data_IF_011828068196
#
_entry.id   IF_011828068196
#
_cell.length_a   1.000
_cell.length_b   1.000
_cell.length_c   1.000
_cell.angle_alpha   90.00
_cell.angle_beta   90.00
_cell.angle_gamma   90.00
#
_symmetry.space_group_name_H-M   'P 1'
#
loop_
_entity.id
_entity.type
_entity.pdbx_description
1 polymer ?
#
# COMPACT_ATOMS: atom_id res chain seq x y z
N UNK A 1 29.44 -63.71 -13.62
CA UNK A 1 29.59 -62.63 -13.32
C UNK A 1 29.81 -62.71 -11.53
N UNK A 2 30.83 -61.88 -10.68
CA UNK A 2 30.24 -62.02 -9.16
C UNK A 2 29.04 -60.67 -9.08
N UNK A 3 28.25 -61.17 -8.00
CA UNK A 3 27.15 -60.48 -7.38
C UNK A 3 27.72 -59.87 -6.92
N UNK A 4 28.84 -59.38 -5.66
CA UNK A 4 29.61 -58.35 -5.13
C UNK A 4 29.62 -57.11 -6.18
N UNK A 5 29.38 -56.75 -7.51
CA UNK A 5 29.54 -55.67 -7.95
C UNK A 5 28.55 -54.79 -8.35
N UNK A 6 27.39 -55.83 -7.67
CA UNK A 6 25.60 -54.98 -7.52
C UNK A 6 25.26 -54.58 -5.85
N UNK A 7 26.46 -55.27 -4.93
CA UNK A 7 25.40 -54.92 -3.40
C UNK A 7 26.49 -53.64 -2.66
N UNK A 8 26.39 -52.57 -2.35
CA UNK A 8 26.94 -52.12 -1.60
C UNK A 8 27.03 -52.20 -0.31
N UNK A 9 28.02 -52.70 0.27
CA UNK A 9 28.18 -53.23 1.46
C UNK A 9 28.17 -51.89 2.33
N UNK A 10 27.26 -51.98 3.36
CA UNK A 10 27.63 -50.76 4.04
C UNK A 10 26.67 -49.85 4.09
N UNK A 11 25.71 -49.58 3.46
CA UNK A 11 24.34 -48.85 3.23
C UNK A 11 23.69 -48.62 4.70
N UNK A 12 23.71 -47.57 5.45
CA UNK A 12 23.03 -46.92 6.47
C UNK A 12 21.70 -47.05 6.34
N UNK A 13 20.79 -48.15 6.71
CA UNK A 13 19.58 -48.37 6.83
C UNK A 13 18.47 -46.70 7.26
N UNK A 14 19.28 -46.11 8.02
CA UNK A 14 18.49 -45.31 9.04
C UNK A 14 19.43 -43.97 9.32
N UNK A 15 18.68 -42.80 8.96
CA UNK A 15 19.21 -41.74 8.94
C UNK A 15 18.74 -41.20 10.41
N UNK A 16 19.67 -40.98 11.45
CA UNK A 16 18.54 -39.88 12.89
C UNK A 16 18.47 -38.88 11.82
N UNK A 17 16.98 -38.33 11.91
CA UNK A 17 16.48 -37.14 11.45
C UNK A 17 17.24 -36.49 13.42
N UNK A 18 18.24 -35.83 12.70
CA UNK A 18 18.35 -34.44 13.33
C UNK A 18 17.01 -33.67 13.91
N UNK A 19 16.65 -33.53 15.09
CA UNK A 19 15.12 -32.75 15.09
C UNK A 19 15.94 -31.28 15.38
N UNK A 20 15.44 -30.51 14.03
CA UNK A 20 16.22 -28.95 14.68
C UNK A 20 15.56 -28.47 15.51
N UNK A 21 16.16 -28.45 16.48
CA UNK A 21 15.53 -27.09 17.28
C UNK A 21 15.32 -25.55 16.47
N UNK A 22 13.83 -25.94 16.31
CA UNK A 22 12.97 -24.90 15.63
C UNK A 22 13.04 -24.20 16.55
N UNK A 23 13.94 -22.96 16.88
CA UNK A 23 13.82 -21.64 17.65
C UNK A 23 12.58 -21.45 18.03
N UNK A 24 11.87 -21.27 19.13
CA UNK A 24 10.78 -21.02 18.89
C UNK A 24 10.00 -19.82 17.97
N UNK A 25 8.92 -19.42 17.41
CA UNK A 25 8.53 -19.02 16.26
C UNK A 25 9.07 -17.39 17.28
N UNK A 26 10.04 -16.47 16.87
CA UNK A 26 9.87 -15.16 17.49
C UNK A 26 8.25 -14.82 17.42
N UNK A 27 7.84 -14.38 18.66
CA UNK A 27 7.24 -13.38 18.52
C UNK A 27 6.69 -12.20 17.72
N UNK A 28 5.54 -12.32 17.25
CA UNK A 28 5.29 -11.04 16.08
C UNK A 28 6.48 -10.02 17.03
N UNK A 29 7.11 -9.39 16.33
CA UNK A 29 7.80 -7.78 16.50
C UNK A 29 6.22 -7.24 17.75
N UNK A 30 6.67 -6.40 18.92
CA UNK A 30 6.21 -6.12 19.54
C UNK A 30 5.63 -4.74 18.85
N UNK A 31 4.05 -4.19 19.09
CA UNK A 31 3.44 -3.08 18.02
C UNK A 31 5.12 -1.87 18.37
N UNK A 32 5.41 -1.71 17.03
CA UNK A 32 5.89 -0.32 17.13
C UNK A 32 5.83 0.66 17.73
N UNK A 33 6.50 1.32 18.86
CA UNK A 33 5.83 2.89 19.24
C UNK A 33 5.08 3.26 18.00
N UNK A 34 4.22 3.51 18.46
CA UNK A 34 3.32 4.96 16.91
C UNK A 34 4.65 6.35 17.05
N UNK A 35 5.09 5.80 15.53
CA UNK A 35 6.05 6.86 15.04
C UNK A 35 5.30 8.38 15.75
N UNK A 36 6.14 9.06 16.06
CA UNK A 36 5.66 10.81 16.64
C UNK A 36 5.80 11.50 15.43
N UNK A 37 4.74 10.99 14.88
CA UNK A 37 4.69 11.87 13.34
C UNK A 37 4.74 13.62 13.85
N UNK A 38 5.69 14.00 13.17
CA UNK A 38 5.99 15.93 14.04
C UNK A 38 4.84 16.30 13.46
N UNK A 39 3.93 17.61 14.34
CA UNK A 39 2.41 17.94 14.55
C UNK A 39 2.08 18.75 12.92
N UNK A 40 3.26 19.51 12.13
CA UNK A 40 3.36 19.68 10.89
C UNK A 40 3.60 18.80 10.16
N UNK A 41 2.96 17.34 10.10
CA UNK A 41 2.86 16.24 8.87
C UNK A 41 1.76 16.03 9.32
N UNK A 42 0.39 16.27 9.05
CA UNK A 42 -0.94 15.18 9.00
C UNK A 42 -0.72 13.85 8.91
N UNK A 43 -0.29 12.86 9.71
CA UNK A 43 -0.43 11.41 8.91
C UNK A 43 -1.84 11.16 9.91
N UNK A 44 -2.95 11.15 9.64
CA UNK A 44 -3.85 9.98 9.64
C UNK A 44 -3.70 8.62 9.51
N UNK A 45 -3.66 7.42 10.03
CA UNK A 45 -3.54 6.47 9.77
C UNK A 45 -4.59 5.84 9.76
N UNK A 46 -4.51 5.15 7.86
CA UNK A 46 -6.38 4.34 7.78
C UNK A 46 -5.74 3.08 8.23
N UNK A 47 -7.16 2.95 9.00
CA UNK A 47 -7.15 1.82 9.78
C UNK A 47 -7.37 0.25 8.97
N UNK A 48 -7.17 -0.81 9.26
CA UNK A 48 -6.81 -2.24 7.97
C UNK A 48 -7.96 -2.38 7.40
N UNK A 49 -9.37 -2.59 8.32
CA UNK A 49 -10.34 -2.59 7.70
C UNK A 49 -10.82 -1.47 6.82
N UNK A 50 -10.42 -0.35 6.84
CA UNK A 50 -11.00 0.64 6.01
C UNK A 50 -9.99 0.51 4.58
N UNK A 51 -8.67 0.03 4.90
CA UNK A 51 -7.69 -0.02 3.38
C UNK A 51 -7.77 -1.01 2.95
N UNK A 52 -8.84 -2.44 3.80
CA UNK A 52 -8.73 -3.44 2.87
C UNK A 52 -10.09 -3.04 1.74
N UNK A 53 -11.15 -2.44 2.40
CA UNK A 53 -12.51 -1.90 1.37
C UNK A 53 -11.82 -0.46 0.70
N UNK A 54 -11.19 0.05 0.79
CA UNK A 54 -10.59 0.79 -0.35
C UNK A 54 -9.87 -0.03 -1.83
N UNK A 55 -9.19 -0.85 -1.14
CA UNK A 55 -8.87 -1.68 -2.21
C UNK A 55 -9.84 -2.52 -2.94
N UNK A 56 -11.09 -3.05 -2.53
CA UNK A 56 -11.88 -3.83 -3.25
C UNK A 56 -12.32 -2.20 -4.33
N UNK A 57 -12.58 -1.41 -3.82
CA UNK A 57 -13.10 -0.15 -4.58
C UNK A 57 -12.22 0.23 -5.43
N UNK A 58 -11.09 -0.29 -5.28
CA UNK A 58 -10.08 0.26 -6.48
C UNK A 58 -10.09 -0.86 -7.48
N UNK A 59 -11.16 -1.75 -8.00
CA UNK A 59 -11.06 -2.80 -8.82
C UNK A 59 -9.50 -3.02 -9.68
N UNK A 60 -9.01 -3.33 -8.79
CA UNK A 60 -7.60 -3.85 -9.78
C UNK A 60 -7.38 -4.87 -9.44
N UNK A 61 -7.38 -5.35 -10.72
CA UNK A 61 -6.15 -7.02 -10.92
C UNK A 61 -4.77 -6.96 -10.06
N UNK A 62 -4.52 -7.36 -9.92
CA UNK A 62 -2.81 -7.33 -8.83
C UNK A 62 -1.75 -7.14 -10.21
N UNK A 63 -1.95 -6.83 -11.63
CA UNK A 63 -1.43 -6.33 -12.39
C UNK A 63 -0.99 -4.83 -12.85
N UNK A 64 -1.61 -3.90 -12.24
CA UNK A 64 -1.61 -2.58 -12.22
C UNK A 64 -0.95 -1.85 -11.52
N UNK A 65 0.15 -0.82 -11.86
CA UNK A 65 0.78 0.51 -11.84
C UNK A 65 -0.24 1.21 -10.79
N UNK A 66 0.28 1.08 -9.32
CA UNK A 66 -0.51 1.44 -8.75
C UNK A 66 0.04 2.40 -7.60
N UNK A 67 -0.36 3.54 -7.82
CA UNK A 67 0.05 5.26 -7.14
C UNK A 67 -0.40 5.01 -5.55
N UNK A 68 0.14 4.87 -4.63
CA UNK A 68 0.07 5.44 -2.95
C UNK A 68 0.80 7.10 -2.82
N UNK A 69 0.27 8.30 -2.93
CA UNK A 69 0.80 9.31 -2.53
C UNK A 69 1.05 9.80 -1.29
N UNK A 70 0.98 9.26 -0.64
CA UNK A 70 1.31 9.68 1.11
C UNK A 70 1.36 8.55 1.74
N UNK A 71 2.21 7.47 1.86
CA UNK A 71 2.27 6.02 2.63
C UNK A 71 2.14 6.01 3.75
N UNK A 72 2.49 7.12 4.60
CA UNK A 72 2.64 7.13 5.96
C UNK A 72 3.18 6.08 6.95
N UNK A 73 2.75 4.74 7.75
CA UNK A 73 2.72 3.70 8.45
C UNK A 73 2.29 3.08 7.21
N UNK A 74 2.21 3.06 6.35
CA UNK A 74 1.99 1.64 4.64
C UNK A 74 0.48 1.16 4.86
N UNK A 75 0.00 1.70 5.50
CA UNK A 75 -1.76 0.53 5.69
C UNK A 75 -2.19 0.38 4.48
N UNK A 76 -2.17 1.48 3.21
CA UNK A 76 -2.45 1.48 2.17
C UNK A 76 -1.88 0.49 1.38
N UNK A 77 -0.25 0.62 1.69
CA UNK A 77 0.45 -0.43 0.86
C UNK A 77 0.59 -1.97 1.00
N UNK A 78 0.28 -2.33 2.63
CA UNK A 78 0.16 -3.14 3.09
C UNK A 78 -1.39 -3.92 2.75
N UNK A 79 -2.22 -3.38 3.02
CA UNK A 79 -4.10 -3.71 2.30
C UNK A 79 -3.67 -4.37 0.66
N UNK A 80 -3.18 -2.98 -0.31
CA UNK A 80 -2.27 -3.97 -1.50
C UNK A 80 -1.88 -4.93 -1.55
N UNK A 81 -0.66 -5.65 -0.91
CA UNK A 81 0.19 -6.41 -1.14
C UNK A 81 -0.86 -7.67 -0.24
N UNK A 82 -1.76 -7.48 0.26
CA UNK A 82 -2.39 -8.91 0.89
C UNK A 82 -3.62 -9.23 0.75
N UNK A 83 -3.61 -8.14 -0.62
CA UNK A 83 -5.16 -8.35 -1.90
C UNK A 83 -4.13 -8.94 -3.32
N UNK A 84 -2.74 -9.18 -3.09
CA UNK A 84 -2.38 -9.97 -4.15
C UNK A 84 -1.51 -9.02 -5.22
N UNK A 85 -1.95 -7.82 -5.04
CA UNK A 85 -0.95 -6.60 -5.79
C UNK A 85 0.34 -7.18 -6.09
N UNK A 86 1.22 -7.29 -7.14
CA UNK A 86 2.43 -7.30 -7.21
C UNK A 86 3.54 -6.24 -6.28
N UNK A 87 4.38 -6.25 -5.50
CA UNK A 87 5.05 -5.22 -4.70
C UNK A 87 6.23 -4.13 -5.92
N UNK A 88 6.35 -5.08 -6.75
CA UNK A 88 6.88 -3.84 -8.10
C UNK A 88 6.26 -3.16 -8.55
N UNK A 89 4.79 -3.24 -8.70
CA UNK A 89 3.52 -2.24 -9.26
C UNK A 89 3.36 -1.18 -8.63
N UNK A 90 3.40 -1.01 -6.86
CA UNK A 90 3.47 -0.60 -6.02
C UNK A 90 4.79 0.50 -5.92
N UNK A 91 3.80 1.95 -6.52
CA UNK A 91 4.74 3.08 -6.24
C UNK A 91 4.13 4.28 -5.14
N UNK A 92 4.76 3.73 -4.12
CA UNK A 92 5.15 4.65 -2.70
C UNK A 92 5.44 5.92 -2.63
N UNK A 93 4.64 7.26 -2.12
CA UNK A 93 5.73 8.33 -1.93
C UNK A 93 5.35 8.69 -0.55
N UNK A 94 6.18 9.31 0.28
CA UNK A 94 6.44 9.68 1.43
C UNK A 94 7.66 10.58 1.62
N UNK A 95 7.30 11.24 2.58
CA UNK A 95 7.92 12.83 2.94
C UNK A 95 8.75 12.40 4.15
N UNK A 96 8.15 11.82 5.29
CA UNK A 96 9.29 11.62 6.07
C UNK A 96 9.90 10.41 6.17
N UNK A 97 11.69 10.54 6.40
CA UNK A 97 12.16 9.65 6.12
C UNK A 97 11.99 8.42 6.92
N UNK A 98 11.74 8.56 8.73
CA UNK A 98 11.54 7.20 9.01
C UNK A 98 10.15 6.70 8.72
N UNK A 99 9.54 6.80 8.10
CA UNK A 99 7.91 6.06 8.03
C UNK A 99 7.92 5.29 6.49
N UNK A 100 9.02 6.40 5.59
CA UNK A 100 9.65 6.02 3.67
C UNK A 100 10.61 5.01 4.05
N UNK A 101 11.30 5.06 5.12
CA UNK A 101 12.43 4.03 5.68
C UNK A 101 11.13 2.37 6.40
N UNK A 102 9.96 2.85 6.81
CA UNK A 102 9.21 1.67 7.10
C UNK A 102 8.32 1.03 6.10
N UNK A 103 7.94 2.04 5.29
CA UNK A 103 7.05 1.30 4.01
C UNK A 103 8.21 0.62 2.88
N UNK A 104 9.38 1.24 2.76
CA UNK A 104 10.58 0.53 2.62
C UNK A 104 10.71 -1.19 2.56
N UNK A 105 10.46 -1.37 3.99
CA UNK A 105 10.63 -2.77 4.67
C UNK A 105 9.46 -4.14 4.09
N UNK A 106 8.23 -3.26 3.61
CA UNK A 106 7.57 -4.37 2.87
C UNK A 106 8.12 -4.18 1.73
N UNK A 107 9.04 -4.10 0.97
CA UNK A 107 9.71 -4.57 -0.42
C UNK A 107 8.91 -3.75 -1.78
N UNK A 108 8.51 -2.30 -1.52
CA UNK A 108 7.84 -1.96 -2.71
C UNK A 108 9.01 -0.51 -3.06
N UNK A 109 8.58 -0.16 -3.97
CA UNK A 109 9.37 1.06 -4.49
C UNK A 109 8.67 2.15 -3.46
N UNK A 110 10.17 2.70 -2.99
CA UNK A 110 9.29 4.17 -2.16
C UNK A 110 10.13 5.32 -2.20
N UNK A 111 9.72 6.38 -3.26
CA UNK A 111 9.72 7.58 -3.46
C UNK A 111 9.58 8.48 -1.88
N UNK A 112 10.97 9.11 -1.56
CA UNK A 112 10.81 9.66 -0.57
C UNK A 112 11.24 11.32 -0.95
N UNK A 113 10.37 11.94 -1.01
CA UNK A 113 9.97 13.28 -1.19
C UNK A 113 8.29 14.13 -1.31
N UNK A 114 8.35 15.42 -1.00
CA UNK A 114 7.07 15.91 -1.34
C UNK A 114 6.17 15.43 -2.53
N UNK A 115 4.67 14.94 -2.15
CA UNK A 115 4.60 14.49 -3.34
C UNK A 115 3.57 15.28 -4.34
N UNK A 116 3.37 16.64 -3.70
CA UNK A 116 2.90 18.02 -4.92
C UNK A 116 4.01 18.23 -5.77
N UNK A 117 5.48 17.86 -5.01
CA UNK A 117 6.61 17.90 -5.86
C UNK A 117 7.14 16.57 -7.04
N UNK A 118 6.53 15.80 -6.61
CA UNK A 118 6.83 14.63 -7.42
C UNK A 118 6.06 14.63 -8.56
N UNK A 119 4.42 14.79 -8.05
CA UNK A 119 3.90 14.70 -9.10
C UNK A 119 3.90 15.74 -10.38
N UNK A 120 4.04 17.52 -9.95
CA UNK A 120 5.03 18.21 -10.94
C UNK A 120 6.06 17.82 -11.82
N UNK A 121 7.03 16.75 -10.75
CA UNK A 121 8.04 16.71 -11.76
C UNK A 121 8.03 15.44 -12.84
N UNK A 122 6.53 14.70 -12.65
CA UNK A 122 6.18 13.64 -13.28
C UNK A 122 5.01 13.30 -14.32
N UNK A 123 4.41 14.36 -14.09
CA UNK A 123 3.61 15.52 -15.20
C UNK A 123 3.63 15.07 -16.58
N UNK A 124 2.73 14.21 -16.98
CA UNK A 124 2.95 13.81 -18.48
C UNK A 124 4.07 12.83 -18.62
N UNK A 125 5.08 12.31 -18.00
CA UNK A 125 6.02 11.68 -18.27
C UNK A 125 5.38 10.53 -17.75
N UNK A 126 4.55 10.00 -16.73
CA UNK A 126 4.62 8.75 -16.18
C UNK A 126 2.91 9.05 -15.86
N UNK A 127 1.89 7.88 -15.66
CA UNK A 127 0.54 8.01 -15.46
C UNK A 127 0.53 6.53 -15.05
N UNK A 128 -0.45 6.26 -14.03
CA UNK A 128 -0.90 5.62 -13.05
C UNK A 128 -2.47 5.19 -13.49
N UNK A 129 -2.70 3.55 -13.69
CA UNK A 129 -3.95 3.32 -14.14
C UNK A 129 -4.73 3.19 -12.57
N UNK A 130 -3.66 2.87 -11.57
CA UNK A 130 -4.48 3.41 -10.12
C UNK A 130 -4.04 3.84 -9.36
N UNK A 131 -5.02 4.78 -8.52
CA UNK A 131 -4.40 5.51 -7.40
C UNK A 131 -5.36 4.90 -6.17
N UNK A 132 -4.15 4.84 -5.26
CA UNK A 132 -5.14 5.03 -3.75
C UNK A 132 -4.70 5.83 -2.80
N UNK A 133 -5.23 6.56 -1.80
CA UNK A 133 -4.87 7.53 -1.00
C UNK A 133 -5.51 8.14 0.18
N UNK A 134 -5.22 8.66 1.37
CA UNK A 134 -5.16 8.78 2.42
C UNK A 134 -4.67 10.31 2.01
N UNK A 135 -5.14 11.52 1.59
CA UNK A 135 -4.63 12.61 1.57
C UNK A 135 -4.45 13.19 3.20
N UNK A 136 -3.06 14.09 3.69
CA UNK A 136 -3.38 15.21 4.39
C UNK A 136 -4.72 16.09 3.93
N UNK A 137 -5.57 15.98 5.38
CA UNK A 137 -6.83 16.64 5.08
C UNK A 137 -6.59 18.10 5.07
N UNK A 138 -6.06 18.94 5.50
CA UNK A 138 -5.81 20.11 5.37
C UNK A 138 -5.54 20.86 3.78
N UNK A 139 -4.75 19.46 2.93
CA UNK A 139 -4.08 19.99 1.81
C UNK A 139 -5.01 19.01 0.59
N UNK A 140 -6.25 18.20 1.49
CA UNK A 140 -6.99 17.33 0.38
C UNK A 140 -7.15 17.62 -1.30
N UNK A 141 -7.91 18.87 -1.37
CA UNK A 141 -8.27 19.41 -2.93
C UNK A 141 -6.97 19.20 -3.75
N UNK A 142 -5.22 19.88 -3.22
CA UNK A 142 -4.57 19.69 -4.10
C UNK A 142 -3.72 18.49 -4.17
N UNK A 143 -3.69 17.90 -3.16
CA UNK A 143 -3.05 16.12 -3.43
C UNK A 143 -4.10 15.38 -4.32
N UNK A 144 -5.90 15.78 -4.58
CA UNK A 144 -6.72 15.15 -5.01
C UNK A 144 -6.74 15.63 -6.73
N UNK A 145 -6.21 16.73 -6.46
CA UNK A 145 -5.61 17.82 -8.38
C UNK A 145 -4.42 17.05 -8.45
N UNK A 146 -3.34 17.05 -7.73
CA UNK A 146 -2.46 16.25 -8.37
C UNK A 146 -2.24 15.12 -8.79
N UNK A 147 -2.88 14.04 -8.28
CA UNK A 147 -3.38 12.73 -8.23
C UNK A 147 -4.24 12.43 -9.36
N UNK A 148 -4.98 13.55 -10.02
CA UNK A 148 -6.01 13.56 -11.27
C UNK A 148 -4.66 13.53 -12.36
N UNK A 149 -3.79 14.37 -12.23
CA UNK A 149 -2.92 14.81 -13.36
C UNK A 149 -2.00 13.79 -13.15
N UNK A 150 -2.12 12.56 -12.72
CA UNK A 150 -1.00 11.50 -12.78
C UNK A 150 -2.35 10.36 -13.52
N UNK A 151 -3.28 10.21 -13.43
CA UNK A 151 -4.50 9.01 -13.59
C UNK A 151 -4.28 9.54 -14.75
N UNK A 152 -3.51 7.87 -15.36
CA UNK A 152 -3.90 7.56 -16.80
C UNK A 152 -3.91 6.00 -17.39
N UNK A 153 -4.15 5.75 -18.36
CA UNK A 153 -4.38 4.42 -18.46
C UNK A 153 -3.00 3.72 -18.04
N UNK A 154 -1.86 4.06 -18.82
CA UNK A 154 -0.41 3.58 -18.86
C UNK A 154 -0.53 2.10 -19.38
N UNK A 155 -1.30 2.19 -20.79
CA UNK A 155 -1.47 1.26 -21.80
C UNK A 155 -2.44 0.45 -21.63
N UNK A 156 -3.36 0.23 -20.79
CA UNK A 156 -4.18 -1.21 -20.36
C UNK A 156 -5.74 -0.47 -20.43
N UNK A 157 -6.34 -1.31 -20.74
CA UNK A 157 -7.55 -1.45 -21.59
C UNK A 157 -8.86 -1.11 -20.77
N UNK A 158 -8.69 -1.13 -19.52
CA UNK A 158 -9.57 -0.38 -18.16
C UNK A 158 -9.55 0.95 -18.22
N UNK A 159 -10.68 1.77 -17.68
CA UNK A 159 -10.47 2.78 -17.33
C UNK A 159 -9.72 3.18 -16.24
N UNK A 160 -8.81 4.17 -16.27
CA UNK A 160 -8.04 4.48 -14.82
C UNK A 160 -9.24 5.03 -13.50
N UNK A 161 -8.67 4.67 -12.22
CA UNK A 161 -9.16 4.75 -10.95
C UNK A 161 -8.22 4.99 -9.74
N UNK A 162 -9.07 6.27 -9.05
CA UNK A 162 -8.35 6.75 -8.30
C UNK A 162 -9.77 6.49 -6.74
N UNK A 163 -9.45 5.90 -6.34
CA UNK A 163 -9.92 5.66 -4.87
C UNK A 163 -8.91 6.77 -3.56
N UNK A 164 -9.92 7.54 -2.91
CA UNK A 164 -9.57 8.64 -1.93
C UNK A 164 -10.15 8.35 -0.65
N UNK A 165 -9.93 8.71 0.27
CA UNK A 165 -10.38 8.84 1.74
C UNK A 165 -9.98 9.97 2.16
N UNK A 166 -11.62 10.98 2.38
CA UNK A 166 -11.65 12.65 2.34
C UNK A 166 -12.69 13.09 3.75
N UNK A 167 -12.41 14.05 3.68
CA UNK A 167 -13.57 14.55 4.92
C UNK A 167 -15.05 14.56 3.86
N UNK A 168 -16.19 14.02 4.84
CA UNK A 168 -17.65 14.53 4.54
C UNK A 168 -17.84 15.92 3.46
N UNK A 169 -17.08 16.92 3.89
CA UNK A 169 -17.52 18.05 3.56
C UNK A 169 -17.05 18.19 1.60
N UNK A 170 -15.62 16.99 1.57
CA UNK A 170 -14.89 17.73 0.08
C UNK A 170 -15.76 17.17 -1.27
N UNK A 171 -16.14 17.83 -1.43
CA UNK A 171 -16.73 17.47 -3.34
C UNK A 171 -15.68 17.95 -4.62
N UNK A 172 -15.72 16.57 -4.91
CA UNK A 172 -14.89 16.67 -6.38
C UNK A 172 -16.21 16.40 -7.59
N UNK A 173 -16.30 17.53 -9.36
CA UNK A 173 -17.07 16.75 -10.14
C UNK A 173 -16.61 15.39 -10.65
N UNK A 174 -17.31 14.85 -10.66
CA UNK A 174 -17.24 13.35 -11.46
C UNK A 174 -16.66 12.48 -10.50
N UNK A 175 -16.61 12.74 -9.03
CA UNK A 175 -16.76 11.73 -7.82
C UNK A 175 -17.99 11.11 -7.62
N UNK A 176 -17.48 9.75 -7.26
CA UNK A 176 -18.77 8.95 -6.46
C UNK A 176 -18.68 8.69 -5.63
N UNK A 177 -19.75 8.58 -4.25
CA UNK A 177 -19.47 8.46 -2.52
C UNK A 177 -19.59 7.05 -2.27
N UNK A 178 -18.64 6.30 -2.52
CA UNK A 178 -18.98 4.98 -2.35
C UNK A 178 -19.50 4.38 -0.85
N UNK A 179 -18.63 4.74 0.24
CA UNK A 179 -18.83 4.66 1.53
C UNK A 179 -18.80 5.61 2.28
N UNK A 180 -19.48 5.96 2.99
CA UNK A 180 -19.83 6.79 4.43
C UNK A 180 -19.16 5.89 5.50
N UNK A 181 -17.90 6.61 6.15
CA UNK A 181 -17.57 6.06 7.16
C UNK A 181 -18.01 6.16 8.63
N UNK A 182 -17.92 6.10 9.63
CA UNK A 182 -18.61 6.34 11.30
C UNK A 182 -17.51 7.00 11.82
N UNK A 183 -18.34 7.82 12.64
CA UNK A 183 -17.13 9.30 13.28
C UNK A 183 -16.31 8.09 14.53
N UNK A 184 -15.86 7.13 14.55
CA UNK A 184 -14.96 6.82 15.11
C UNK A 184 -14.04 5.91 14.20
N UNK A 185 -14.03 6.22 13.04
CA UNK A 185 -12.99 5.80 12.21
C UNK A 185 -11.48 5.99 12.15
N UNK A 186 -11.24 7.24 12.94
CA UNK A 186 -10.07 7.31 13.68
C UNK A 186 -9.87 7.81 15.04
N UNK A 187 -9.08 6.86 15.43
CA UNK A 187 -8.49 6.88 17.33
C UNK A 187 -8.20 8.07 17.36
N UNK A 188 -7.68 9.13 16.71
CA UNK A 188 -7.00 10.57 16.97
C UNK A 188 -7.92 11.65 16.90
N UNK A 189 -8.67 11.46 15.71
CA UNK A 189 -9.68 12.90 15.59
C UNK A 189 -11.06 12.69 15.12
N UNK A 190 -12.28 13.54 15.17
CA UNK A 190 -13.20 13.71 14.96
C UNK A 190 -13.42 13.84 13.66
N UNK A 191 -12.96 13.58 12.81
CA UNK A 191 -13.03 14.18 11.00
C UNK A 191 -13.99 12.85 10.78
N UNK A 192 -14.95 13.31 10.35
CA UNK A 192 -16.18 12.68 9.45
C UNK A 192 -15.46 12.37 8.09
N UNK A 193 -15.13 11.16 7.68
CA UNK A 193 -14.99 10.87 6.41
C UNK A 193 -15.91 9.61 5.73
N UNK A 194 -15.46 10.11 4.35
CA UNK A 194 -15.98 9.62 3.23
C UNK A 194 -15.09 8.56 2.60
N UNK A 195 -15.46 7.42 1.54
CA UNK A 195 -14.68 7.14 0.62
C UNK A 195 -15.14 7.30 -0.72
N UNK A 196 -14.52 8.20 -1.25
CA UNK A 196 -14.83 8.63 -2.66
C UNK A 196 -14.28 7.67 -4.16
N UNK A 197 -14.86 7.50 -5.60
CA UNK A 197 -14.10 6.98 -6.06
C UNK A 197 -14.29 7.87 -7.60
N UNK A 198 -13.17 8.31 -8.07
CA UNK A 198 -13.22 8.88 -9.47
C UNK A 198 -12.41 7.80 -10.56
N UNK A 199 -13.66 7.59 -11.74
CA UNK A 199 -12.82 6.65 -12.91
C UNK A 199 -12.44 8.21 -14.12
N UNK A 200 -11.10 7.79 -14.27
CA UNK A 200 -11.00 8.56 -15.72
C UNK A 200 -10.69 8.41 -16.83
N UNK A 201 -11.26 9.23 -17.63
CA UNK A 201 -11.81 9.32 -19.23
C UNK A 201 -10.72 7.98 -20.08
#
# INVERSE_FOLDING_TARGET
>A
MKASVYTRPNKPKFISRRRRDVPPLQSAPALQKPVVVHKGTECHVTRADIAARMVEYLQADGNYNTLEPSAGTGALVSALLQSGHSSAEICAVELHHELAAQVRRLSVPVIQECFLEYAERVRGKVEFPRIIMNPPFSKVRAHIRAALSLLGRNGHATRPVLVALVPVTFEHEGSETVEHLPDDAFAACKVRTKIIRIVGA
#
